data_IF_859891663618
#
_entry.id   IF_859891663618
#
_cell.length_a   1.000
_cell.length_b   1.000
_cell.length_c   1.000
_cell.angle_alpha   90.00
_cell.angle_beta   90.00
_cell.angle_gamma   90.00
#
_symmetry.space_group_name_H-M   'P 1'
#
loop_
_entity.id
_entity.type
_entity.pdbx_description
1 polymer ?
#
# COMPACT_ATOMS: atom_id res chain seq x y z
N UNK A 1 25.18 -2.68 -27.59
CA UNK A 1 24.32 -2.02 -27.37
C UNK A 1 24.07 -1.59 -26.28
N UNK A 2 24.72 -0.67 -25.66
CA UNK A 2 25.01 -0.70 -23.88
C UNK A 2 23.44 0.02 -23.48
N UNK A 3 23.29 -0.77 -21.72
CA UNK A 3 22.19 -0.21 -20.90
C UNK A 3 22.78 0.19 -19.96
N UNK A 4 21.37 1.64 -19.19
CA UNK A 4 22.23 2.11 -18.12
C UNK A 4 21.84 1.46 -16.86
N UNK A 5 22.65 0.96 -15.90
CA UNK A 5 22.84 0.17 -14.73
C UNK A 5 22.88 0.43 -13.30
N UNK A 6 22.36 0.68 -12.56
CA UNK A 6 22.77 0.87 -11.12
C UNK A 6 23.84 -0.16 -10.12
N UNK A 7 24.84 0.86 -10.04
CA UNK A 7 25.62 -0.53 -8.93
C UNK A 7 25.69 0.16 -7.60
N UNK A 8 25.71 -0.94 -6.49
CA UNK A 8 26.16 -0.42 -5.07
C UNK A 8 27.04 -1.17 -4.51
N UNK A 9 27.96 -0.55 -3.85
CA UNK A 9 29.17 -1.19 -2.95
C UNK A 9 29.27 -1.60 -1.98
N UNK A 10 29.09 -2.76 -1.80
CA UNK A 10 29.04 -3.36 -0.47
C UNK A 10 30.44 -3.05 0.76
N UNK A 11 31.47 -2.80 0.88
CA UNK A 11 32.32 -2.11 1.27
C UNK A 11 32.10 -0.67 1.71
N UNK A 12 32.28 0.12 0.80
CA UNK A 12 31.49 1.97 1.35
C UNK A 12 30.34 1.77 1.05
N UNK A 13 29.63 1.35 0.39
CA UNK A 13 27.97 1.86 0.42
C UNK A 13 28.10 2.77 -0.76
N UNK A 14 28.76 3.24 -1.36
CA UNK A 14 28.67 4.13 -2.96
C UNK A 14 28.10 3.38 -3.86
N UNK A 15 27.23 3.93 -4.73
CA UNK A 15 26.62 3.82 -5.77
C UNK A 15 26.48 5.09 -6.78
N UNK A 16 26.52 4.36 -8.15
CA UNK A 16 27.00 5.06 -8.98
C UNK A 16 25.87 4.18 -10.29
N UNK A 17 26.16 5.18 -11.51
CA UNK A 17 24.92 4.41 -12.56
C UNK A 17 26.20 4.18 -13.54
N UNK A 18 26.06 3.54 -14.57
CA UNK A 18 26.91 2.69 -15.16
C UNK A 18 26.10 2.16 -16.47
N UNK A 19 26.77 2.55 -18.08
CA UNK A 19 26.54 2.25 -19.12
C UNK A 19 26.99 0.69 -19.29
N UNK A 20 26.47 -0.31 -19.45
CA UNK A 20 27.17 -1.84 -19.71
C UNK A 20 26.51 -2.52 -20.85
N UNK A 21 27.39 -3.10 -21.18
CA UNK A 21 26.81 -4.25 -22.00
C UNK A 21 26.15 -4.93 -21.84
N UNK A 22 25.17 -5.37 -23.03
CA UNK A 22 24.09 -6.56 -22.40
C UNK A 22 24.64 -7.64 -22.83
N UNK A 23 24.74 -9.03 -21.50
CA UNK A 23 24.02 -8.49 -20.72
C UNK A 23 24.91 -8.30 -19.70
N UNK A 24 24.12 -7.41 -18.39
CA UNK A 24 24.90 -6.21 -17.72
C UNK A 24 25.71 -7.38 -16.79
N UNK A 25 27.00 -6.72 -16.47
CA UNK A 25 27.55 -7.52 -15.38
C UNK A 25 27.02 -7.72 -13.89
N UNK A 26 26.67 -8.72 -13.20
CA UNK A 26 26.14 -9.25 -11.74
C UNK A 26 27.42 -7.70 -10.88
N UNK A 27 28.27 -7.63 -11.16
CA UNK A 27 29.53 -7.63 -10.45
C UNK A 27 30.63 -6.12 -10.78
N UNK A 28 30.85 -5.04 -10.41
CA UNK A 28 32.13 -4.39 -11.02
C UNK A 28 33.27 -3.38 -9.94
N UNK A 29 34.26 -3.09 -10.42
CA UNK A 29 34.88 -2.20 -9.25
C UNK A 29 34.13 -0.77 -8.35
N UNK A 30 33.96 -0.92 -7.52
CA UNK A 30 33.94 0.48 -6.88
C UNK A 30 34.77 1.30 -7.41
N UNK A 31 34.11 2.36 -8.36
CA UNK A 31 34.84 3.30 -8.22
C UNK A 31 35.42 4.80 -6.84
N UNK A 32 34.43 3.80 -5.71
CA UNK A 32 35.03 5.36 -4.92
C UNK A 32 36.38 4.55 -4.19
N UNK A 33 36.08 3.09 -3.94
CA UNK A 33 37.06 2.62 -2.94
C UNK A 33 37.88 1.08 -3.32
N UNK A 34 37.95 1.05 -4.83
CA UNK A 34 38.00 -0.54 -5.59
C UNK A 34 37.15 -1.71 -5.22
N UNK A 35 36.73 -1.79 -3.96
CA UNK A 35 35.71 -3.02 -3.55
C UNK A 35 34.59 -3.52 -4.50
N UNK A 36 34.27 -4.45 -4.17
CA UNK A 36 32.80 -5.24 -5.66
C UNK A 36 32.07 -4.03 -5.15
N UNK A 37 31.24 -3.61 -6.17
CA UNK A 37 29.65 -3.07 -6.17
C UNK A 37 28.88 -4.16 -6.98
N UNK A 38 27.92 -4.23 -6.80
CA UNK A 38 26.91 -5.22 -7.50
C UNK A 38 25.31 -4.57 -8.00
N UNK A 39 25.29 -4.84 -8.93
CA UNK A 39 23.99 -4.49 -9.73
C UNK A 39 23.05 -4.36 -8.89
N UNK A 40 22.45 -3.17 -8.58
CA UNK A 40 21.06 -3.17 -8.34
C UNK A 40 19.84 -2.41 -9.07
N UNK A 41 18.45 -3.32 -8.61
CA UNK A 41 17.33 -3.45 -9.20
C UNK A 41 16.28 -2.09 -8.91
N UNK A 42 16.69 -1.49 -7.66
CA UNK A 42 15.78 -0.83 -7.15
C UNK A 42 16.49 0.84 -7.18
N UNK A 43 15.51 2.05 -7.59
CA UNK A 43 15.74 3.03 -8.02
C UNK A 43 16.87 3.98 -7.15
N UNK A 44 17.61 4.52 -7.99
CA UNK A 44 18.92 4.96 -6.91
C UNK A 44 18.10 6.05 -5.70
N UNK A 45 18.59 5.79 -4.88
CA UNK A 45 18.39 7.07 -3.59
C UNK A 45 17.30 6.35 -2.62
N UNK A 46 16.09 5.41 -3.17
CA UNK A 46 15.15 4.81 -2.49
C UNK A 46 15.64 3.27 -1.14
N UNK A 47 17.18 3.55 -1.21
CA UNK A 47 17.61 2.38 -0.33
C UNK A 47 18.20 3.46 0.82
N UNK A 48 17.68 4.31 1.18
CA UNK A 48 18.24 5.27 2.41
C UNK A 48 17.05 4.65 3.34
N UNK A 49 17.56 4.44 4.70
CA UNK A 49 16.92 4.20 6.11
C UNK A 49 16.31 5.69 5.82
N UNK A 50 14.83 5.74 5.34
CA UNK A 50 13.77 7.30 5.47
C UNK A 50 13.86 6.70 7.01
N UNK A 51 13.24 7.84 7.95
CA UNK A 51 13.37 7.88 9.40
C UNK A 51 11.74 8.20 9.09
N UNK A 52 11.12 7.09 9.37
CA UNK A 52 9.56 6.78 9.34
C UNK A 52 9.04 7.89 9.79
N UNK A 53 8.07 8.68 9.67
CA UNK A 53 7.23 9.99 9.91
C UNK A 53 6.69 9.02 11.05
N UNK A 54 6.86 9.60 12.29
CA UNK A 54 5.89 9.03 14.06
C UNK A 54 4.86 9.66 13.55
N UNK A 55 4.10 8.54 12.23
CA UNK A 55 2.71 8.82 12.40
C UNK A 55 2.31 8.33 13.86
N UNK A 56 1.49 8.85 14.74
CA UNK A 56 0.34 8.46 15.14
C UNK A 56 -0.56 7.64 14.64
N UNK A 57 -0.05 6.39 14.06
CA UNK A 57 -1.36 5.52 13.76
C UNK A 57 -2.37 5.50 14.78
N UNK A 58 -3.64 5.79 14.66
CA UNK A 58 -4.75 5.28 15.21
C UNK A 58 -4.47 3.95 14.59
N UNK A 59 -5.00 3.01 15.72
CA UNK A 59 -4.95 1.74 15.27
C UNK A 59 -6.04 1.38 14.62
N UNK A 60 -5.82 0.67 13.58
CA UNK A 60 -6.21 0.43 12.17
C UNK A 60 -7.92 -0.12 12.68
N UNK A 61 -8.69 0.94 12.25
CA UNK A 61 -9.93 0.12 12.41
C UNK A 61 -10.55 -0.74 11.46
N UNK A 62 -11.11 -1.63 12.04
CA UNK A 62 -11.52 -3.05 11.11
C UNK A 62 -12.31 -2.28 10.15
N UNK A 63 -12.19 -3.28 8.94
CA UNK A 63 -13.04 -2.81 7.85
C UNK A 63 -14.46 -3.03 8.09
N UNK A 64 -15.35 -2.19 7.35
CA UNK A 64 -16.45 -2.68 6.95
C UNK A 64 -16.94 -4.35 6.94
N UNK A 65 -15.90 -4.52 5.94
CA UNK A 65 -16.12 -5.90 5.42
C UNK A 65 -15.48 -7.13 6.17
N UNK A 66 -14.15 -6.69 7.64
CA UNK A 66 -14.37 -7.50 8.20
C UNK A 66 -15.43 -7.36 9.19
N UNK A 67 -15.81 -6.10 10.03
CA UNK A 67 -17.08 -5.98 10.43
C UNK A 67 -18.45 -7.00 10.33
N UNK A 68 -18.80 -6.68 9.24
CA UNK A 68 -20.09 -7.60 8.76
C UNK A 68 -19.59 -8.60 7.45
N UNK A 69 -19.15 -9.50 7.70
CA UNK A 69 -18.13 -10.85 6.66
C UNK A 69 -19.68 -11.31 6.06
N UNK A 70 -21.19 -10.92 6.24
CA UNK A 70 -22.33 -11.84 5.89
C UNK A 70 -22.72 -11.25 5.13
N UNK A 71 -22.50 -9.26 4.65
CA UNK A 71 -22.81 -8.46 3.74
C UNK A 71 -22.46 -8.55 2.70
N UNK A 72 -22.79 -8.99 1.38
CA UNK A 72 -22.27 -9.35 0.09
C UNK A 72 -21.55 -7.42 -0.22
N UNK A 73 -20.79 -7.94 -0.82
CA UNK A 73 -19.80 -6.54 -1.69
C UNK A 73 -18.84 -5.09 -0.62
N UNK A 74 -19.32 -5.73 0.62
CA UNK A 74 -18.52 -4.83 1.14
C UNK A 74 -17.05 -4.44 0.91
N UNK A 75 -16.42 -5.29 0.39
CA UNK A 75 -14.77 -4.72 0.71
C UNK A 75 -14.36 -4.09 -0.74
N UNK A 76 -15.75 -3.79 -1.64
CA UNK A 76 -15.71 -2.84 -2.57
C UNK A 76 -15.68 -1.37 -2.65
N UNK A 77 -16.73 -1.64 -1.40
CA UNK A 77 -17.28 0.06 -0.90
C UNK A 77 -16.69 1.09 -0.22
N UNK A 78 -16.88 2.02 -0.75
CA UNK A 78 -16.71 2.96 0.39
C UNK A 78 -17.51 3.09 2.01
N UNK A 79 -16.57 3.07 3.03
CA UNK A 79 -17.40 3.62 4.41
C UNK A 79 -18.61 4.09 4.17
N UNK A 80 -19.06 5.03 3.29
CA UNK A 80 -20.60 6.03 3.61
C UNK A 80 -21.28 4.92 2.85
N UNK A 81 -20.92 4.26 1.69
CA UNK A 81 -21.92 3.44 0.89
C UNK A 81 -22.32 2.26 1.39
N UNK A 82 -21.11 1.61 2.04
CA UNK A 82 -21.60 0.36 3.18
C UNK A 82 -22.26 0.51 4.52
N UNK A 83 -22.28 1.96 4.94
CA UNK A 83 -23.45 1.88 5.84
C UNK A 83 -24.85 1.65 5.84
N UNK A 84 -24.89 2.40 4.57
CA UNK A 84 -26.43 1.92 4.15
C UNK A 84 -26.95 0.74 3.97
N UNK A 85 -25.79 0.16 3.13
CA UNK A 85 -26.11 -1.17 2.79
C UNK A 85 -25.94 -2.48 3.82
N UNK A 86 -25.36 -1.89 4.72
CA UNK A 86 -25.24 -3.02 6.09
C UNK A 86 -26.97 -2.50 7.35
N UNK A 87 -27.16 -1.54 7.11
CA UNK A 87 -28.38 -1.04 7.11
C UNK A 87 -29.56 -1.90 6.81
N UNK A 88 -29.41 -1.47 5.16
CA UNK A 88 -30.47 -2.61 4.23
C UNK A 88 -30.94 -3.82 4.70
N UNK A 89 -29.16 -4.67 4.70
CA UNK A 89 -29.02 -5.67 4.86
C UNK A 89 -30.19 -6.55 6.11
N UNK A 90 -29.48 -5.60 7.38
CA UNK A 90 -30.31 -5.72 8.71
C UNK A 90 -31.52 -5.53 9.08
N UNK A 91 -32.14 -4.70 7.86
CA UNK A 91 -33.91 -4.58 8.05
C UNK A 91 -33.60 -3.38 8.77
N UNK A 92 -32.61 -2.65 9.61
CA UNK A 92 -32.82 -1.67 10.54
C UNK A 92 -33.36 -0.29 9.97
N UNK A 93 -34.41 -0.33 9.24
CA UNK A 93 -35.88 0.91 8.92
C UNK A 93 -34.90 2.41 9.67
N UNK A 94 -34.10 2.31 11.01
CA UNK A 94 -34.35 3.53 12.17
C UNK A 94 -32.26 3.83 11.14
N UNK A 95 -31.50 2.56 11.26
CA UNK A 95 -30.61 3.01 10.55
C UNK A 95 -30.47 3.90 9.03
N UNK A 96 -31.07 3.34 8.36
CA UNK A 96 -31.28 3.88 7.06
C UNK A 96 -31.68 5.04 6.93
N UNK A 97 -33.06 5.65 7.90
CA UNK A 97 -33.28 6.89 7.67
C UNK A 97 -32.05 8.17 8.38
N UNK A 98 -31.61 7.51 9.45
CA UNK A 98 -30.57 8.18 10.25
C UNK A 98 -29.35 8.12 8.42
N UNK A 99 -28.90 7.36 8.22
CA UNK A 99 -28.03 7.44 6.68
C UNK A 99 -28.76 8.44 5.43
N UNK A 100 -29.68 8.11 5.07
CA UNK A 100 -30.24 9.41 4.23
C UNK A 100 -30.20 10.42 4.84
N UNK A 101 -30.68 10.85 5.86
CA UNK A 101 -30.51 12.48 6.45
C UNK A 101 -28.71 12.80 6.53
N UNK A 102 -27.99 12.03 6.94
CA UNK A 102 -27.07 12.47 6.86
C UNK A 102 -26.29 12.77 5.43
N UNK A 103 -26.68 11.75 4.41
CA UNK A 103 -26.17 11.78 3.22
C UNK A 103 -26.82 13.07 2.42
N UNK A 104 -28.21 13.61 2.71
CA UNK A 104 -28.58 14.27 2.15
C UNK A 104 -28.06 15.65 2.55
N UNK A 105 -27.45 16.18 3.56
CA UNK A 105 -26.79 16.95 4.47
C UNK A 105 -25.26 17.20 3.86
N UNK A 106 -24.54 15.69 3.38
CA UNK A 106 -23.43 15.54 2.89
C UNK A 106 -23.56 16.33 1.31
N UNK A 107 -24.49 16.01 0.40
CA UNK A 107 -24.86 16.39 -0.85
C UNK A 107 -24.51 17.86 -0.85
N UNK A 108 -25.70 19.09 0.15
CA UNK A 108 -25.59 19.90 0.15
C UNK A 108 -24.09 20.47 0.36
N UNK A 109 -23.21 20.07 0.71
CA UNK A 109 -21.58 20.48 0.44
C UNK A 109 -21.16 20.52 -0.47
N UNK A 110 -20.80 18.72 -0.89
CA UNK A 110 -20.85 18.25 -2.12
C UNK A 110 -21.26 17.25 -3.06
N UNK A 111 -21.72 16.97 -4.12
CA UNK A 111 -22.29 16.01 -4.52
C UNK A 111 -21.56 14.87 -4.43
N UNK A 112 -22.31 14.09 -4.43
CA UNK A 112 -21.56 12.21 -4.53
C UNK A 112 -21.33 12.17 -5.72
N UNK A 113 -20.03 11.43 -6.02
CA UNK A 113 -19.99 10.99 -7.64
C UNK A 113 -19.51 9.49 -7.63
N UNK A 114 -19.62 8.85 -8.14
CA UNK A 114 -19.38 7.07 -8.11
C UNK A 114 -18.14 7.07 -7.65
N UNK A 115 -17.08 7.29 -7.78
CA UNK A 115 -15.67 7.28 -7.22
C UNK A 115 -15.77 7.51 -5.75
N UNK A 116 -17.07 7.80 -5.13
CA UNK A 116 -17.55 8.17 -3.98
C UNK A 116 -17.73 6.83 -3.26
N UNK A 117 -18.83 6.38 -3.92
CA UNK A 117 -19.16 4.70 -3.85
C UNK A 117 -18.08 3.43 -3.97
N UNK A 118 -17.01 3.88 -4.62
CA UNK A 118 -16.45 2.64 -4.93
C UNK A 118 -14.61 2.78 -4.08
N UNK A 119 -14.62 2.49 -3.20
CA UNK A 119 -13.17 1.78 -2.57
C UNK A 119 -12.56 1.04 -2.21
N UNK A 120 -11.32 0.52 -2.53
CA UNK A 120 -10.72 -0.16 -2.35
C UNK A 120 -9.33 -0.03 -0.80
N UNK A 121 -9.28 -0.83 0.04
CA UNK A 121 -8.52 -0.22 0.66
C UNK A 121 -8.24 -1.12 1.61
N UNK A 122 -7.46 -2.48 0.90
CA UNK A 122 -6.42 -3.51 2.18
C UNK A 122 -5.06 -3.20 2.96
N UNK A 123 -5.13 -2.99 4.37
CA UNK A 123 -4.15 -3.17 5.23
C UNK A 123 -3.78 -4.46 5.14
N UNK A 124 -2.49 -4.48 4.20
CA UNK A 124 -1.65 -5.84 4.41
C UNK A 124 -1.40 -6.19 6.25
N UNK A 125 -2.35 -6.52 6.62
CA UNK A 125 -2.46 -7.34 8.15
C UNK A 125 -1.01 -7.81 8.06
N UNK A 126 0.00 -7.68 8.83
CA UNK A 126 1.15 -8.52 8.46
C UNK A 126 1.01 -9.90 9.21
N UNK A 127 0.79 -10.99 8.70
CA UNK A 127 0.01 -12.65 8.51
C UNK A 127 1.84 -12.60 8.15
N UNK A 128 2.58 -12.44 9.53
CA UNK A 128 3.90 -12.96 9.81
C UNK A 128 3.40 -14.62 9.96
N UNK A 129 2.84 -15.60 9.14
CA UNK A 129 3.24 -17.22 9.24
C UNK A 129 4.56 -17.15 9.06
N UNK A 130 5.08 -17.42 9.97
CA UNK A 130 6.30 -18.37 10.48
C UNK A 130 6.17 -19.88 9.76
N UNK A 131 7.22 -20.13 8.64
CA UNK A 131 7.26 -21.30 8.43
C UNK A 131 7.36 -22.21 9.99
N UNK A 132 6.45 -23.56 9.85
CA UNK A 132 7.07 -24.36 10.78
C UNK A 132 8.61 -25.04 10.35
N UNK A 133 9.17 -25.76 11.80
CA UNK A 133 10.43 -25.99 11.75
C UNK A 133 10.11 -27.34 10.93
N UNK A 134 10.65 -27.67 9.45
CA UNK A 134 10.44 -29.29 9.52
C UNK A 134 11.68 -30.09 9.85
N UNK A 135 11.41 -31.04 10.69
CA UNK A 135 12.14 -32.28 11.06
C UNK A 135 13.60 -32.51 10.57
#
# INVERSE_FOLDING_TARGET
MDILNDYRCHSCGHTAEHWTARPAPEVMACEACGGDARKVFAAPRLGGKAQAPKAASAAPRPSMCSQYPMVPGLCHMSEDAGRMWVAKYKGDNRAVEREIAYQETKVKERPFTTEDAISHNHHPGGSTLAPDPVP
#
